data_IF_216602167308
#
_entry.id   IF_216602167308
#
_cell.length_a   1.000
_cell.length_b   1.000
_cell.length_c   1.000
_cell.angle_alpha   90.00
_cell.angle_beta   90.00
_cell.angle_gamma   90.00
#
_symmetry.space_group_name_H-M   'P 1'
#
loop_
_entity.id
_entity.type
_entity.pdbx_description
1 polymer ?
#
# COMPACT_ATOMS: atom_id res chain seq x y z
N UNK A 1 -1.37 22.72 6.74
CA UNK A 1 -0.64 20.86 7.01
C UNK A 1 0.19 21.21 5.69
N UNK A 2 1.31 20.21 5.72
CA UNK A 2 1.99 19.78 4.33
C UNK A 2 1.04 18.28 3.97
N UNK A 3 1.61 17.91 2.96
CA UNK A 3 1.14 16.82 2.33
C UNK A 3 1.80 15.27 3.40
N UNK A 4 2.84 15.33 3.42
CA UNK A 4 3.49 14.24 4.31
C UNK A 4 2.68 14.21 5.76
N UNK A 5 2.13 15.21 6.45
CA UNK A 5 1.57 15.29 7.50
C UNK A 5 0.48 14.42 7.34
N UNK A 6 -0.69 15.04 6.83
CA UNK A 6 -1.78 14.00 5.91
C UNK A 6 -1.14 12.82 5.35
N UNK A 7 -0.68 12.43 5.36
CA UNK A 7 -0.18 11.12 4.61
C UNK A 7 0.07 10.11 6.04
N UNK A 8 0.95 10.72 6.67
CA UNK A 8 1.18 10.61 7.98
C UNK A 8 0.26 10.25 9.09
N UNK A 9 -1.04 11.03 9.04
CA UNK A 9 -1.87 10.60 9.96
C UNK A 9 -2.89 9.87 9.54
N UNK A 10 -3.22 9.78 8.14
CA UNK A 10 -3.88 8.86 7.29
C UNK A 10 -3.24 7.46 7.46
N UNK A 11 -2.31 7.26 7.55
CA UNK A 11 -1.49 5.78 7.77
C UNK A 11 -1.77 6.07 9.14
N UNK A 12 -1.33 6.86 10.14
CA UNK A 12 -1.85 6.13 11.64
C UNK A 12 -3.19 5.63 12.27
N UNK A 13 -3.79 6.63 11.60
CA UNK A 13 -5.68 6.45 11.46
C UNK A 13 -5.69 4.39 10.99
N UNK A 14 -4.98 4.07 9.63
CA UNK A 14 -5.34 3.07 9.16
C UNK A 14 -4.85 2.15 9.93
N UNK A 15 -3.87 2.29 10.63
CA UNK A 15 -2.84 1.10 11.67
C UNK A 15 -1.73 0.60 10.70
N UNK A 16 -1.49 1.38 9.24
CA UNK A 16 -0.51 1.43 8.41
C UNK A 16 1.27 1.57 8.60
N UNK A 17 2.02 0.90 7.70
CA UNK A 17 3.42 1.30 8.26
C UNK A 17 3.77 2.25 7.56
N UNK A 18 4.92 2.55 7.93
CA UNK A 18 5.88 3.71 6.46
C UNK A 18 6.15 3.14 4.95
N UNK A 19 6.63 1.60 5.24
CA UNK A 19 6.37 1.04 3.66
C UNK A 19 4.99 0.09 3.54
N UNK A 20 4.47 0.12 3.10
CA UNK A 20 3.20 -0.81 2.63
C UNK A 20 2.94 -0.79 1.04
N UNK A 21 2.72 -2.48 0.99
CA UNK A 21 1.64 -2.47 -0.66
C UNK A 21 0.85 -1.94 -0.71
N UNK A 22 0.16 -1.66 -2.12
CA UNK A 22 -1.20 -1.32 -2.49
C UNK A 22 -2.12 -2.40 -1.52
N UNK A 23 -1.84 -3.10 -1.55
CA UNK A 23 -2.95 -4.35 -1.67
C UNK A 23 -3.23 -4.46 0.36
N UNK A 24 -1.96 -4.08 0.83
CA UNK A 24 -2.02 -3.89 2.43
C UNK A 24 -2.75 -2.88 2.85
N UNK A 25 -2.58 -1.32 2.09
CA UNK A 25 -3.85 -0.41 2.24
C UNK A 25 -4.69 -0.96 2.18
N UNK A 26 -5.41 -1.05 0.82
CA UNK A 26 -6.83 -2.04 0.55
C UNK A 26 -7.33 -2.73 1.57
N UNK A 27 -6.43 -3.87 2.18
CA UNK A 27 -7.06 -4.55 3.02
C UNK A 27 -7.20 -4.20 4.24
N UNK A 28 -6.07 -3.11 4.85
CA UNK A 28 -6.41 -2.44 6.20
C UNK A 28 -7.82 -1.37 6.11
N UNK A 29 -8.16 -0.67 4.70
CA UNK A 29 -8.82 0.48 4.82
C UNK A 29 -10.42 -0.72 4.86
N UNK A 30 -10.92 -1.78 4.07
CA UNK A 30 -11.84 -2.56 4.03
C UNK A 30 -11.99 -3.02 5.95
N UNK A 31 -10.81 -3.41 6.25
CA UNK A 31 -11.24 -4.18 7.88
C UNK A 31 -11.53 -3.13 8.76
N UNK A 32 -10.55 -1.91 8.72
CA UNK A 32 -11.51 -0.58 9.54
C UNK A 32 -12.96 -0.32 9.09
N UNK A 33 -13.37 -0.38 7.68
CA UNK A 33 -14.50 0.35 7.67
C UNK A 33 -15.49 -0.93 7.86
N UNK A 34 -15.08 -2.49 7.89
CA UNK A 34 -15.97 -3.69 8.48
C UNK A 34 -16.31 -3.11 9.81
N UNK A 35 -15.04 -2.80 10.89
CA UNK A 35 -14.97 -2.53 12.25
C UNK A 35 -16.00 -1.23 12.48
N UNK A 36 -15.95 -0.12 11.89
CA UNK A 36 -16.94 0.79 11.95
C UNK A 36 -17.75 1.04 11.44
N UNK A 37 -18.33 0.14 10.81
CA UNK A 37 -19.74 0.12 10.21
C UNK A 37 -20.85 0.43 10.82
N UNK A 38 -22.10 1.44 10.63
CA UNK A 38 -22.80 1.68 11.86
C UNK A 38 -23.54 0.54 11.96
N UNK A 39 -23.96 -0.81 10.94
CA UNK A 39 -24.76 -1.92 11.58
C UNK A 39 -23.51 -2.66 12.65
N UNK A 40 -22.66 -2.53 12.59
CA UNK A 40 -21.61 -3.46 13.24
C UNK A 40 -21.36 -2.74 14.80
N UNK A 41 -21.17 -1.51 14.87
CA UNK A 41 -21.07 -0.41 15.73
C UNK A 41 -21.27 -0.98 17.49
N UNK A 42 -20.56 -1.13 18.53
CA UNK A 42 -21.43 -1.46 19.77
C UNK A 42 -21.07 0.03 20.33
N UNK A 43 -20.75 0.54 19.78
CA UNK A 43 -20.70 2.13 20.53
C UNK A 43 -21.80 2.94 20.10
N UNK A 44 -21.91 4.10 20.74
CA UNK A 44 -22.57 5.55 20.27
C UNK A 44 -22.66 5.65 18.57
N UNK A 45 -23.60 5.57 18.42
CA UNK A 45 -24.04 5.89 16.76
C UNK A 45 -22.71 7.29 16.30
N UNK A 46 -22.97 8.32 17.10
CA UNK A 46 -22.43 9.40 16.57
C UNK A 46 -20.95 9.38 16.27
N UNK A 47 -20.28 8.55 17.61
CA UNK A 47 -18.38 8.48 17.66
C UNK A 47 -18.22 7.35 16.28
N UNK A 48 -19.08 6.46 16.32
CA UNK A 48 -19.25 5.20 14.79
C UNK A 48 -18.98 5.68 13.50
N UNK A 49 -19.97 6.74 13.35
CA UNK A 49 -20.61 7.82 12.20
C UNK A 49 -19.12 8.51 11.98
N UNK A 50 -18.38 9.23 12.87
CA UNK A 50 -16.87 10.08 13.07
C UNK A 50 -15.75 9.30 12.47
N UNK A 51 -15.58 8.00 13.18
CA UNK A 51 -14.89 7.42 12.96
C UNK A 51 -14.99 6.79 11.37
N UNK A 52 -16.08 6.45 11.02
CA UNK A 52 -16.01 5.96 9.55
C UNK A 52 -15.90 6.59 8.66
N UNK A 53 -16.13 8.50 9.02
CA UNK A 53 -16.08 9.81 8.32
C UNK A 53 -14.27 9.76 7.97
N UNK A 54 -13.58 9.62 9.14
CA UNK A 54 -11.94 9.90 9.37
C UNK A 54 -11.33 8.80 8.52
N UNK A 55 -11.56 7.38 8.62
CA UNK A 55 -11.19 6.21 7.83
C UNK A 55 -11.63 6.31 6.43
N UNK A 56 -12.84 6.72 5.92
CA UNK A 56 -13.12 7.33 4.71
C UNK A 56 -12.42 8.28 3.48
N UNK A 57 -12.31 9.11 4.73
CA UNK A 57 -11.03 10.64 4.27
C UNK A 57 -9.73 10.12 4.38
N UNK A 58 -8.98 9.18 5.51
CA UNK A 58 -7.48 8.55 5.07
C UNK A 58 -7.14 7.51 4.35
N UNK A 59 -8.24 6.62 3.89
CA UNK A 59 -8.30 6.07 2.12
C UNK A 59 -8.22 6.27 1.57
N UNK A 60 -8.97 7.46 0.90
CA UNK A 60 -9.14 8.68 -0.34
C UNK A 60 -7.76 9.15 -0.28
N UNK A 61 -7.14 9.40 0.81
CA UNK A 61 -5.76 10.31 0.95
C UNK A 61 -4.64 9.21 0.64
N UNK A 62 -4.69 8.02 1.39
CA UNK A 62 -3.39 7.00 0.93
C UNK A 62 -3.78 6.56 -0.13
N UNK A 63 -4.68 6.18 -0.81
CA UNK A 63 -5.12 5.72 -2.63
C UNK A 63 -4.79 6.44 -3.82
N UNK A 64 -5.35 7.79 -3.08
CA UNK A 64 -4.74 8.89 -4.13
C UNK A 64 -3.26 9.32 -4.25
N UNK A 65 -2.98 8.81 -3.00
CA UNK A 65 -1.09 8.78 -3.04
C UNK A 65 -0.51 7.50 -3.92
N UNK A 66 -0.89 6.51 -3.55
CA UNK A 66 -0.42 5.03 -3.99
C UNK A 66 -0.55 5.13 -5.59
N UNK A 67 -1.82 5.93 -6.07
CA UNK A 67 -2.51 5.75 -7.26
C UNK A 67 -1.52 6.27 -8.24
N UNK A 68 -1.06 8.01 -7.87
CA UNK A 68 -0.78 8.67 -8.95
C UNK A 68 1.14 8.55 -8.74
N UNK A 69 1.05 7.31 -7.67
CA UNK A 69 2.63 6.67 -8.15
C UNK A 69 2.33 5.84 -9.26
N UNK A 70 3.75 7.24 -10.33
CA UNK A 70 3.71 6.17 -11.67
C UNK A 70 4.43 4.80 -11.33
N UNK A 71 4.22 3.39 -11.82
CA UNK A 71 5.08 2.69 -11.81
C UNK A 71 6.16 2.56 -13.04
N UNK A 72 7.52 2.56 -12.62
CA UNK A 72 8.41 2.63 -13.62
C UNK A 72 8.54 1.22 -14.24
N UNK A 73 8.13 0.81 -15.18
CA UNK A 73 8.31 -0.35 -15.97
C UNK A 73 9.73 -0.60 -17.02
N UNK A 74 10.58 0.47 -16.78
CA UNK A 74 11.90 0.09 -17.44
C UNK A 74 12.78 -0.57 -16.75
N UNK A 75 13.52 -1.60 -18.51
CA UNK A 75 13.96 -2.37 -18.00
C UNK A 75 15.20 -2.76 -17.03
N UNK A 76 15.56 -1.31 -16.30
CA UNK A 76 16.71 -1.12 -15.79
C UNK A 76 15.95 -0.78 -14.06
N UNK A 77 14.45 -0.66 -14.19
CA UNK A 77 13.62 -0.94 -12.97
C UNK A 77 13.64 -1.91 -12.82
N UNK A 78 13.31 -2.67 -13.31
CA UNK A 78 12.50 -4.33 -13.35
C UNK A 78 14.08 -4.98 -12.97
N UNK A 79 15.04 -5.02 -13.37
CA UNK A 79 15.96 -5.92 -13.19
C UNK A 79 16.96 -5.47 -12.22
N UNK A 80 15.98 -4.66 -10.94
CA UNK A 80 16.34 -4.43 -9.32
C UNK A 80 15.96 -5.60 -8.86
N UNK A 81 14.70 -5.85 -9.07
CA UNK A 81 13.97 -7.37 -8.68
C UNK A 81 13.61 -8.32 -9.39
N UNK A 82 14.94 -8.79 -10.10
CA UNK A 82 15.01 -10.22 -10.73
C UNK A 82 15.99 -10.65 -9.65
N UNK A 83 15.32 -12.39 -9.69
CA UNK A 83 15.66 -13.51 -9.11
C UNK A 83 17.42 -13.84 -8.84
N UNK A 84 17.87 -14.31 -8.13
CA UNK A 84 19.28 -14.00 -7.85
C UNK A 84 19.61 -15.54 -8.72
N UNK A 85 18.66 -16.44 -9.34
CA UNK A 85 18.88 -17.27 -10.24
C UNK A 85 18.87 -16.55 -11.63
N UNK A 86 17.73 -15.55 -12.02
CA UNK A 86 17.78 -14.55 -13.28
C UNK A 86 18.55 -13.93 -13.45
N UNK A 87 19.65 -13.63 -12.67
CA UNK A 87 20.55 -12.76 -12.61
C UNK A 87 22.06 -13.63 -12.79
N UNK A 88 22.30 -14.96 -12.59
CA UNK A 88 23.06 -15.56 -12.47
C UNK A 88 22.91 -16.31 -14.05
N UNK A 89 21.60 -16.89 -14.61
CA UNK A 89 21.40 -16.90 -15.53
C UNK A 89 21.72 -16.09 -16.80
N UNK A 90 21.30 -14.65 -16.35
CA UNK A 90 21.95 -13.85 -17.37
C UNK A 90 23.05 -13.37 -17.65
N UNK A 91 24.04 -13.41 -16.35
CA UNK A 91 25.36 -13.26 -16.56
C UNK A 91 26.19 -14.30 -16.98
N UNK A 92 25.74 -15.76 -17.17
CA UNK A 92 26.67 -16.76 -16.83
C UNK A 92 25.78 -17.55 -17.89
N UNK A 93 24.54 -17.91 -18.12
CA UNK A 93 23.28 -18.53 -18.94
C UNK A 93 23.88 -18.96 -20.72
N UNK A 94 24.73 -18.15 -21.08
CA UNK A 94 25.57 -18.12 -21.96
C UNK A 94 26.52 -18.15 -22.26
N UNK A 95 27.01 -18.92 -21.54
CA UNK A 95 28.50 -19.47 -21.55
C UNK A 95 28.21 -21.03 -22.91
N UNK A 96 28.94 -21.10 -23.49
CA UNK A 96 29.05 -22.00 -24.91
C UNK A 96 30.48 -23.22 -24.16
N UNK A 97 31.08 -22.92 -23.12
CA UNK A 97 32.17 -23.19 -22.76
C UNK A 97 32.01 -24.81 -21.82
N UNK A 98 30.69 -25.71 -21.75
CA UNK A 98 30.39 -26.55 -21.33
C UNK A 98 29.68 -27.48 -22.40
N UNK A 99 29.61 -27.21 -23.88
CA UNK A 99 29.64 -28.56 -24.78
C UNK A 99 31.25 -29.08 -25.50
#
# INVERSE_FOLDING_TARGET
MGLYEEIKNAREILGIPEKANIELVKQKYKEALKKWHPDKCKEDKEICEEKAKEIIRAGKILLGYCSNYLIDFSKEEVEKYISAEELWLKKFGKDPIWG
#
